data_IF_314451525603
#
_entry.id   IF_314451525603
#
_cell.length_a   1.000
_cell.length_b   1.000
_cell.length_c   1.000
_cell.angle_alpha   90.00
_cell.angle_beta   90.00
_cell.angle_gamma   90.00
#
_symmetry.space_group_name_H-M   'P 1'
#
loop_
_entity.id
_entity.type
_entity.pdbx_description
1 polymer ?
#
# COMPACT_ATOMS: atom_id res chain seq x y z
N UNK A 1 -7.82 11.34 19.93
CA UNK A 1 -7.64 11.67 18.72
C UNK A 1 -7.57 10.70 18.16
N UNK A 2 -7.70 11.10 16.73
CA UNK A 2 -7.82 10.12 15.19
C UNK A 2 -6.66 11.08 14.52
N UNK A 3 -5.48 9.75 14.16
CA UNK A 3 -4.49 9.56 13.41
C UNK A 3 -4.88 10.57 12.44
N UNK A 4 -4.23 11.03 11.81
CA UNK A 4 -4.03 11.31 10.25
C UNK A 4 -2.56 11.76 9.89
N UNK A 5 -2.62 11.54 8.41
CA UNK A 5 -1.36 11.30 8.06
C UNK A 5 -0.88 13.14 7.89
N UNK A 6 0.84 13.56 8.26
CA UNK A 6 1.01 14.71 7.86
C UNK A 6 0.97 14.94 6.32
N UNK A 7 1.34 13.89 5.53
CA UNK A 7 1.57 13.87 4.37
C UNK A 7 0.40 13.00 3.67
N UNK A 8 -0.38 13.14 2.18
CA UNK A 8 -0.85 12.23 1.97
C UNK A 8 -0.16 11.23 0.73
N UNK A 9 0.80 11.67 -0.02
CA UNK A 9 1.21 11.20 -0.89
C UNK A 9 2.49 10.04 -0.36
N UNK A 10 3.16 10.56 1.13
CA UNK A 10 4.40 9.57 1.13
C UNK A 10 3.63 8.74 2.80
N UNK A 11 4.68 7.64 2.99
CA UNK A 11 3.85 7.25 3.95
C UNK A 11 5.06 6.62 4.35
N UNK A 12 5.54 6.28 5.67
CA UNK A 12 6.35 5.54 6.38
C UNK A 12 5.99 4.27 6.52
N UNK A 13 5.46 2.96 6.00
CA UNK A 13 4.41 1.82 6.51
C UNK A 13 5.54 1.17 7.32
N UNK A 14 5.04 0.63 8.60
CA UNK A 14 5.62 0.09 9.19
C UNK A 14 5.35 -1.68 9.02
N UNK A 15 6.47 -2.29 9.12
CA UNK A 15 5.93 -3.75 9.13
C UNK A 15 5.28 -4.94 9.92
N UNK A 16 5.56 -4.59 11.02
CA UNK A 16 5.07 -5.38 12.13
C UNK A 16 3.57 -4.57 13.01
N UNK A 17 2.44 -4.48 11.63
CA UNK A 17 1.25 -3.90 12.17
C UNK A 17 -0.12 -4.61 11.33
N UNK A 18 0.20 -5.99 11.15
CA UNK A 18 -1.02 -7.30 11.11
C UNK A 18 -1.55 -7.50 12.45
N UNK A 19 -2.37 -7.37 13.20
CA UNK A 19 -2.82 -8.41 14.51
C UNK A 19 -3.93 -8.67 14.40
N UNK A 20 -4.95 -8.37 13.81
CA UNK A 20 -6.49 -8.68 13.76
C UNK A 20 -7.30 -8.25 11.69
N UNK A 21 -8.39 -8.26 11.86
CA UNK A 21 -9.47 -7.73 10.99
C UNK A 21 -9.34 -6.05 10.75
N UNK A 22 -9.11 -5.77 10.10
CA UNK A 22 -9.01 -4.65 9.50
C UNK A 22 -7.82 -3.53 8.99
N UNK A 23 -6.93 -4.50 9.69
CA UNK A 23 -5.47 -3.81 8.86
C UNK A 23 -4.80 -4.39 7.55
N UNK A 24 -5.34 -5.24 7.00
CA UNK A 24 -4.96 -5.26 5.49
C UNK A 24 -5.62 -4.27 4.74
N UNK A 25 -6.96 -4.28 5.35
CA UNK A 25 -8.22 -3.02 4.85
C UNK A 25 -8.03 -1.85 4.75
N UNK A 26 -6.74 -1.53 6.07
CA UNK A 26 -6.38 -0.07 6.66
C UNK A 26 -5.30 0.51 5.32
N UNK A 27 -4.31 -0.51 5.38
CA UNK A 27 -3.61 -0.39 4.08
C UNK A 27 -4.24 -0.42 2.69
N UNK A 28 -5.07 -1.06 2.59
CA UNK A 28 -5.81 -0.68 1.52
C UNK A 28 -6.31 1.05 1.25
N UNK A 29 -7.47 1.21 1.97
CA UNK A 29 -7.33 2.28 2.20
C UNK A 29 -6.21 3.69 2.38
N UNK A 30 -5.64 3.05 2.51
CA UNK A 30 -4.12 3.87 3.28
C UNK A 30 -3.14 4.09 1.12
N UNK A 31 -3.82 2.66 0.71
CA UNK A 31 -2.88 3.41 -0.98
C UNK A 31 -3.79 4.18 -1.64
N UNK A 32 -5.23 3.84 -1.29
CA UNK A 32 -6.43 4.07 -1.81
C UNK A 32 -5.94 5.88 -2.07
N UNK A 33 -5.76 6.23 -0.50
CA UNK A 33 -5.90 7.84 -0.06
C UNK A 33 -4.69 8.45 -0.46
N UNK A 34 -3.75 7.89 -1.03
CA UNK A 34 -2.23 8.00 -1.17
C UNK A 34 -2.12 8.59 -2.92
N UNK A 35 -2.85 7.59 -3.57
CA UNK A 35 -3.30 7.68 -4.91
C UNK A 35 -4.41 8.76 -5.27
N UNK A 36 -4.81 9.52 -4.25
CA UNK A 36 -6.26 10.44 -4.35
C UNK A 36 -7.09 8.98 -4.90
N UNK A 37 -7.48 8.03 -4.49
CA UNK A 37 -8.52 7.68 -4.95
C UNK A 37 -9.05 6.99 -6.13
N UNK A 38 -7.12 6.63 -7.28
CA UNK A 38 -7.11 6.75 -8.27
C UNK A 38 -8.17 5.21 -9.36
N UNK A 39 -8.31 4.53 -8.16
CA UNK A 39 -8.96 3.01 -8.16
C UNK A 39 -10.03 3.03 -7.96
N UNK A 40 -10.56 4.05 -7.07
CA UNK A 40 -11.46 3.79 -6.24
C UNK A 40 -12.50 2.50 -5.88
N UNK A 41 -11.58 2.16 -5.05
CA UNK A 41 -12.06 0.55 -4.82
C UNK A 41 -13.03 0.88 -3.68
N UNK A 42 -13.79 -0.16 -4.52
CA UNK A 42 -15.23 -0.35 -2.86
C UNK A 42 -15.34 -1.49 -2.40
N UNK A 43 -16.28 -1.67 -1.32
CA UNK A 43 -16.41 -2.91 -0.46
C UNK A 43 -15.17 -3.68 -0.18
N UNK A 44 -14.33 -2.93 0.69
CA UNK A 44 -12.42 -3.62 1.11
C UNK A 44 -13.24 -3.88 2.71
N UNK A 45 -13.11 -5.22 2.17
CA UNK A 45 -13.05 -5.74 3.53
C UNK A 45 -11.60 -6.93 4.10
N UNK A 46 -11.26 -7.22 5.08
CA UNK A 46 -10.61 -8.59 5.09
C UNK A 46 -10.82 -9.34 5.94
N UNK A 47 -9.94 -10.45 6.31
CA UNK A 47 -9.76 -11.03 7.20
C UNK A 47 -8.20 -11.88 7.79
N UNK A 48 -8.19 -11.38 9.03
CA UNK A 48 -6.86 -11.83 9.53
C UNK A 48 -7.21 -12.44 10.61
N UNK A 49 -6.19 -13.83 10.76
CA UNK A 49 -6.70 -14.88 11.67
C UNK A 49 -4.91 -15.91 11.76
N UNK A 50 -4.10 -14.95 12.46
CA UNK A 50 -2.86 -15.23 12.67
C UNK A 50 -2.75 -16.73 13.19
N UNK A 51 -3.09 -17.40 14.80
CA UNK A 51 -3.27 -18.49 14.78
C UNK A 51 -4.14 -19.80 13.87
N UNK A 52 -4.73 -19.29 12.69
CA UNK A 52 -4.90 -20.04 11.65
C UNK A 52 -4.27 -19.72 10.81
N UNK A 53 -3.42 -19.13 10.64
CA UNK A 53 -3.00 -18.59 9.19
C UNK A 53 -3.64 -18.15 7.94
N UNK A 54 -4.45 -17.02 8.32
CA UNK A 54 -5.67 -16.54 7.25
C UNK A 54 -5.14 -14.98 7.57
N UNK A 55 -4.46 -14.77 6.22
CA UNK A 55 -4.89 -13.25 5.60
C UNK A 55 -5.37 -12.77 4.35
N UNK A 56 -6.51 -12.46 3.91
CA UNK A 56 -6.90 -11.84 2.96
C UNK A 56 -7.64 -10.54 2.78
N UNK A 57 -7.53 -9.76 1.88
CA UNK A 57 -8.62 -8.68 1.43
C UNK A 57 -9.21 -9.21 0.17
N UNK A 58 -10.43 -8.67 0.27
CA UNK A 58 -11.19 -8.60 -0.77
C UNK A 58 -11.60 -6.75 -1.18
N UNK A 59 -12.22 -6.95 -2.44
CA UNK A 59 -12.95 -5.20 -2.88
C UNK A 59 -13.59 -5.50 -4.04
N UNK A 60 -14.57 -4.55 -4.31
CA UNK A 60 -14.78 -4.28 -5.83
C UNK A 60 -13.57 -3.26 -6.40
N UNK A 61 -13.59 -3.73 -7.54
CA UNK A 61 -12.56 -2.68 -8.94
C UNK A 61 -13.26 -2.82 -10.11
N UNK A 62 -14.25 -2.04 -11.11
CA UNK A 62 -14.16 -1.73 -12.13
C UNK A 62 -15.72 -3.24 -12.11
N UNK A 63 -16.05 -3.12 -11.24
CA UNK A 63 -17.68 -3.88 -11.31
C UNK A 63 -17.05 -5.68 -11.17
N UNK A 64 -15.83 -6.05 -10.50
CA UNK A 64 -14.96 -7.56 -10.19
C UNK A 64 -14.77 -7.09 -8.98
N UNK A 65 -14.87 -8.25 -7.76
CA UNK A 65 -14.72 -8.81 -6.91
C UNK A 65 -13.51 -9.07 -7.35
N UNK A 66 -12.10 -8.31 -6.57
CA UNK A 66 -10.99 -8.97 -6.16
C UNK A 66 -10.51 -9.66 -5.09
N UNK A 67 -9.84 -10.67 -4.82
CA UNK A 67 -9.57 -11.13 -3.83
C UNK A 67 -7.69 -11.55 -3.72
N UNK A 68 -7.38 -10.99 -2.66
CA UNK A 68 -5.83 -10.89 -2.47
C UNK A 68 -5.70 -12.17 -1.30
N UNK A 69 -4.83 -13.10 -1.38
CA UNK A 69 -4.00 -13.74 -0.33
C UNK A 69 -2.69 -13.27 0.01
N UNK A 70 -3.06 -13.68 1.38
CA UNK A 70 -1.25 -13.31 2.21
C UNK A 70 -0.73 -14.37 2.89
N UNK A 71 0.30 -14.43 3.14
CA UNK A 71 1.65 -14.58 3.92
C UNK A 71 1.02 -14.71 4.89
N UNK A 72 1.54 -15.11 6.16
CA UNK A 72 0.75 -14.78 7.67
C UNK A 72 2.51 -15.34 8.16
N UNK A 73 3.21 -13.94 8.60
CA UNK A 73 4.64 -14.55 9.26
C UNK A 73 4.34 -13.40 10.95
N UNK A 74 3.52 -14.04 11.95
CA UNK A 74 3.32 -13.06 12.82
C UNK A 74 2.45 -12.04 12.87
N UNK A 75 3.02 -10.94 13.15
CA UNK A 75 2.40 -9.42 13.04
C UNK A 75 3.08 -8.80 11.67
N UNK A 76 4.01 -9.56 10.84
CA UNK A 76 4.26 -9.06 10.03
C UNK A 76 3.29 -8.53 8.52
N UNK A 77 3.44 -7.87 8.29
CA UNK A 77 2.79 -7.63 6.82
C UNK A 77 3.49 -8.38 5.80
N UNK A 78 2.71 -8.83 4.25
CA UNK A 78 2.97 -9.40 3.67
C UNK A 78 3.43 -8.33 2.65
N UNK A 79 4.16 -7.78 2.02
CA UNK A 79 4.95 -6.54 1.18
C UNK A 79 3.88 -6.56 0.18
N UNK A 80 3.99 -8.18 -0.14
CA UNK A 80 3.34 -8.44 -1.72
C UNK A 80 1.87 -7.26 -2.05
N UNK A 81 1.53 -6.77 -1.62
CA UNK A 81 -0.06 -5.86 -1.69
C UNK A 81 0.34 -5.21 -2.16
N UNK A 82 1.94 -4.56 -1.94
CA UNK A 82 2.45 -2.93 -2.39
C UNK A 82 2.24 -3.26 -4.09
N UNK A 83 3.18 -4.56 -4.82
CA UNK A 83 3.06 -4.04 -5.79
C UNK A 83 2.41 -4.76 -6.61
N UNK A 84 0.89 -5.58 -6.14
CA UNK A 84 -0.25 -6.04 -6.48
C UNK A 84 -1.37 -4.72 -6.57
N UNK A 85 -0.94 -4.12 -5.81
CA UNK A 85 -1.86 -2.77 -6.21
C UNK A 85 -1.22 -1.84 -7.07
N UNK A 86 0.10 -1.29 -7.07
CA UNK A 86 0.66 -0.81 -8.05
C UNK A 86 0.58 -1.24 -9.61
N UNK A 87 -0.03 -2.73 -9.30
CA UNK A 87 -0.27 -3.14 -11.29
C UNK A 87 -1.27 -2.53 -10.73
N UNK A 88 -2.67 -2.67 -10.23
CA UNK A 88 -3.92 -2.02 -11.06
C UNK A 88 -3.91 -0.52 -10.41
N UNK A 89 -3.06 -0.09 -10.08
CA UNK A 89 -2.97 1.36 -10.45
C UNK A 89 -2.11 1.98 -12.02
N UNK A 90 -1.18 0.77 -11.85
CA UNK A 90 -0.21 1.20 -13.34
C UNK A 90 -1.55 0.92 -14.44
N UNK A 91 -2.18 0.08 -14.67
CA UNK A 91 -3.38 -0.02 -15.53
C UNK A 91 -4.61 0.80 -15.64
N UNK A 92 -4.35 1.72 -13.97
CA UNK A 92 -5.43 2.80 -14.30
C UNK A 92 -4.89 4.17 -15.40
N UNK A 93 -5.77 5.15 -15.91
CA UNK A 93 -5.32 5.94 -16.73
C UNK A 93 -4.66 7.18 -15.57
N UNK A 94 -4.89 6.88 -14.22
CA UNK A 94 -4.32 8.00 -13.29
C UNK A 94 -2.92 8.25 -13.57
N UNK A 95 -2.54 9.57 -13.26
CA UNK A 95 -1.10 10.58 -13.42
C UNK A 95 -0.30 9.74 -12.37
N UNK A 96 -0.86 9.19 -11.08
CA UNK A 96 0.44 8.63 -10.06
C UNK A 96 0.42 7.43 -10.30
N UNK A 97 1.93 6.53 -9.91
CA UNK A 97 2.82 5.80 -9.86
C UNK A 97 3.23 5.23 -8.66
N UNK A 98 3.11 4.50 -7.65
CA UNK A 98 3.59 3.73 -6.16
C UNK A 98 5.10 3.38 -6.61
N UNK A 99 6.32 4.36 -5.80
CA UNK A 99 7.25 3.74 -5.87
C UNK A 99 7.74 3.68 -4.25
N UNK A 100 8.60 3.20 -4.15
CA UNK A 100 9.17 3.04 -2.35
C UNK A 100 10.59 2.26 -2.54
N UNK A 101 10.77 2.05 -0.99
CA UNK A 101 12.30 1.72 -0.20
C UNK A 101 12.25 1.08 0.39
N UNK A 102 12.43 -0.66 0.94
CA UNK A 102 12.37 -1.57 1.51
C UNK A 102 13.92 -2.02 2.40
N UNK A 103 15.24 -1.02 1.83
CA UNK A 103 16.48 -1.36 2.18
C UNK A 103 16.88 -0.46 3.46
N UNK A 104 16.05 0.48 3.89
CA UNK A 104 16.55 1.48 4.52
C UNK A 104 16.45 2.10 5.85
N UNK A 105 15.11 1.26 6.07
CA UNK A 105 14.30 1.91 7.28
C UNK A 105 13.38 0.75 8.14
N UNK A 106 14.90 -0.26 8.34
CA UNK A 106 14.66 -1.49 9.39
C UNK A 106 13.45 -2.06 9.23
N UNK A 107 12.35 -2.16 9.98
CA UNK A 107 11.47 -2.73 10.09
C UNK A 107 9.89 -1.33 9.17
N UNK A 108 10.38 -0.37 9.02
CA UNK A 108 9.63 0.09 7.99
C UNK A 108 9.85 -0.06 6.40
N UNK A 109 8.54 0.61 5.17
CA UNK A 109 8.57 0.74 3.97
C UNK A 109 8.68 2.33 3.67
N UNK A 110 9.45 2.62 2.98
CA UNK A 110 8.96 4.24 2.75
C UNK A 110 8.47 3.86 1.10
N UNK A 111 7.00 4.25 1.19
CA UNK A 111 6.10 4.15 0.33
C UNK A 111 5.54 6.08 -0.09
N UNK A 112 5.89 6.12 -1.53
CA UNK A 112 5.33 7.46 -2.34
C UNK A 112 5.04 7.57 -3.52
N UNK A 113 3.62 8.19 -3.78
CA UNK A 113 3.10 8.30 -4.42
C UNK A 113 3.43 9.43 -5.35
N UNK A 114 3.78 9.16 -6.33
CA UNK A 114 4.40 10.56 -7.64
C UNK A 114 3.96 10.44 -9.03
N UNK A 115 3.91 11.30 -9.51
CA UNK A 115 4.04 11.16 -11.33
C UNK A 115 5.24 11.09 -11.36
N UNK A 116 5.66 9.92 -12.65
CA UNK A 116 6.99 9.50 -12.96
C UNK A 116 7.76 10.56 -13.35
N UNK A 117 7.32 11.87 -13.82
CA UNK A 117 8.29 12.55 -13.90
C UNK A 117 8.52 13.52 -12.63
N UNK A 118 8.26 13.40 -11.47
CA UNK A 118 8.61 14.13 -10.26
C UNK A 118 9.56 13.53 -9.51
N UNK A 119 9.60 12.16 -9.69
CA UNK A 119 10.53 10.99 -9.14
C UNK A 119 12.37 11.95 -9.10
N UNK A 120 12.26 12.61 -10.38
CA UNK A 120 13.81 12.97 -9.82
C UNK A 120 13.96 14.14 -9.35
N UNK A 121 12.76 14.91 -8.58
CA UNK A 121 12.76 15.71 -7.88
C UNK A 121 13.15 15.07 -6.83
N UNK A 122 12.27 14.49 -6.12
CA UNK A 122 12.22 13.66 -5.12
C UNK A 122 13.12 13.31 -4.49
N UNK A 123 13.74 12.62 -5.92
CA UNK A 123 15.54 11.90 -5.12
C UNK A 123 16.25 13.49 -5.02
N UNK A 124 16.21 14.06 -5.61
CA UNK A 124 16.95 15.51 -5.46
C UNK A 124 16.68 16.26 -4.36
N UNK A 125 15.53 16.19 -3.39
CA UNK A 125 15.34 16.73 -2.52
C UNK A 125 15.76 15.86 -1.05
N UNK A 126 15.22 14.34 -1.64
CA UNK A 126 15.24 14.18 -0.03
C UNK A 126 16.68 12.55 -0.06
N UNK A 127 17.59 12.94 -0.82
CA UNK A 127 18.55 11.82 -1.31
C UNK A 127 18.05 10.49 -1.16
N UNK A 128 16.85 10.30 -0.90
CA UNK A 128 15.95 8.71 -0.39
C UNK A 128 15.94 7.89 -2.63
N UNK A 129 16.75 7.10 -2.86
CA UNK A 129 16.59 6.39 -4.09
C UNK A 129 14.86 5.63 -3.91
N UNK A 130 14.20 5.77 -4.73
CA UNK A 130 12.75 4.84 -4.60
C UNK A 130 12.57 3.98 -5.71
N UNK A 131 12.51 3.47 -5.95
CA UNK A 131 11.97 1.88 -7.06
C UNK A 131 10.58 2.26 -7.48
N UNK A 132 9.89 2.20 -8.74
CA UNK A 132 8.67 1.42 -8.85
C UNK A 132 8.45 0.19 -8.53
N UNK A 133 7.26 0.27 -7.52
CA UNK A 133 6.08 -1.49 -7.65
C UNK A 133 5.88 -2.19 -8.23
N UNK A 134 5.39 -1.27 -9.54
CA UNK A 134 5.01 -1.92 -11.04
C UNK A 134 5.89 -1.93 -12.09
#
# INVERSE_FOLDING_TARGET
>A
MTWTPDCDRVWMCDAECIYDRGDYKTIVERLEHMTSKALSLEDIDDEVDIERGIARVRFSHSGQTVRWKFAVHDDWLDGSIFPRYAKLLADSNGPLRLFGNFRKFGQCALLVALRPTDRGKFVKLTRIRVRRMA
#
